data_IF_179769899473
#
_entry.id   IF_179769899473
#
_cell.length_a   1.000
_cell.length_b   1.000
_cell.length_c   1.000
_cell.angle_alpha   90.00
_cell.angle_beta   90.00
_cell.angle_gamma   90.00
#
_symmetry.space_group_name_H-M   'P 1'
#
loop_
_entity.id
_entity.type
_entity.pdbx_description
1 polymer ?
#
# COMPACT_ATOMS: atom_id res chain seq x y z
N UNK A 1 -13.08 10.85 3.13
CA UNK A 1 -13.21 11.55 4.79
C UNK A 1 -12.05 11.11 5.64
N UNK A 2 -12.25 9.87 5.70
CA UNK A 2 -11.51 9.05 6.92
C UNK A 2 -9.61 8.86 6.34
N UNK A 3 -9.22 8.48 5.11
CA UNK A 3 -7.98 8.33 5.26
C UNK A 3 -7.08 9.64 4.76
N UNK A 4 -7.87 10.55 4.40
CA UNK A 4 -7.11 12.23 5.09
C UNK A 4 -7.00 12.62 6.59
N UNK A 5 -7.80 12.03 7.40
CA UNK A 5 -7.98 12.17 8.68
C UNK A 5 -6.65 10.89 9.25
N UNK A 6 -6.57 10.06 8.68
CA UNK A 6 -5.45 8.91 8.99
C UNK A 6 -4.42 9.62 8.60
N UNK A 7 -3.87 10.63 8.03
CA UNK A 7 -2.72 11.21 7.14
C UNK A 7 -2.35 11.96 8.09
N UNK A 8 -3.79 12.89 8.68
CA UNK A 8 -3.12 13.86 9.89
C UNK A 8 -3.04 13.69 10.85
N UNK A 9 -3.62 12.55 11.49
CA UNK A 9 -3.42 11.97 12.74
C UNK A 9 -2.27 11.37 12.88
N UNK A 10 -1.63 10.65 11.75
CA UNK A 10 -0.10 10.36 12.03
C UNK A 10 0.96 11.25 11.77
N UNK A 11 0.43 12.34 11.38
CA UNK A 11 1.37 13.40 10.99
C UNK A 11 1.75 14.12 12.44
N UNK A 12 0.18 14.26 13.22
CA UNK A 12 0.10 14.82 14.42
C UNK A 12 0.52 13.88 15.75
N UNK A 13 0.31 12.72 15.34
CA UNK A 13 1.28 11.90 16.49
C UNK A 13 2.87 11.82 16.41
N UNK A 14 3.54 11.98 14.48
CA UNK A 14 4.75 11.90 14.77
C UNK A 14 5.66 13.01 14.75
N UNK A 15 4.85 14.48 14.70
CA UNK A 15 5.43 15.73 14.69
C UNK A 15 5.99 16.19 15.85
N UNK A 16 5.08 15.55 17.36
CA UNK A 16 5.83 16.05 18.57
C UNK A 16 7.37 14.81 18.69
N UNK A 17 6.58 13.72 18.51
CA UNK A 17 8.39 12.85 18.56
C UNK A 17 9.36 13.16 17.98
N UNK A 18 9.41 13.59 16.51
CA UNK A 18 10.20 14.36 15.80
C UNK A 18 10.86 15.82 16.71
N UNK A 19 10.13 16.51 17.09
CA UNK A 19 10.98 17.67 17.67
C UNK A 19 11.27 17.49 18.93
N UNK A 20 11.06 16.28 19.53
CA UNK A 20 11.83 15.62 20.78
C UNK A 20 12.83 15.31 20.57
N UNK A 21 13.05 14.55 20.03
CA UNK A 21 14.13 13.30 19.43
C UNK A 21 15.42 14.38 18.84
N UNK A 22 14.78 15.52 17.65
CA UNK A 22 15.39 16.15 16.58
C UNK A 22 15.37 17.56 16.87
N UNK A 23 16.00 18.64 16.71
CA UNK A 23 16.04 19.93 16.46
C UNK A 23 15.43 20.48 15.31
N UNK A 24 14.00 21.57 15.51
CA UNK A 24 13.83 21.59 14.33
C UNK A 24 14.68 22.33 13.06
N UNK A 25 15.89 22.72 13.66
CA UNK A 25 17.01 23.54 12.33
C UNK A 25 17.50 22.29 12.00
N UNK A 26 17.96 21.19 13.12
CA UNK A 26 18.37 19.92 12.77
C UNK A 26 17.44 19.05 11.95
N UNK A 27 16.25 18.94 11.57
CA UNK A 27 15.51 18.41 10.22
C UNK A 27 15.37 19.30 9.24
N UNK A 28 15.53 20.58 9.58
CA UNK A 28 15.73 21.01 8.24
C UNK A 28 16.61 20.74 7.05
N UNK A 29 18.05 20.65 7.80
CA UNK A 29 19.35 20.64 7.57
C UNK A 29 19.32 18.82 6.77
N UNK A 30 18.82 18.33 7.46
CA UNK A 30 18.94 16.85 6.96
C UNK A 30 17.67 17.07 5.84
N UNK A 31 16.52 17.45 5.36
CA UNK A 31 15.93 17.77 4.67
C UNK A 31 16.25 18.09 3.43
N UNK A 32 17.60 19.33 3.49
CA UNK A 32 18.34 19.89 2.78
C UNK A 32 19.32 18.57 2.27
N UNK A 33 19.79 18.13 3.00
CA UNK A 33 21.16 17.66 3.13
C UNK A 33 20.46 16.11 2.34
N UNK A 34 19.49 15.67 2.20
CA UNK A 34 18.50 14.42 1.55
C UNK A 34 19.20 14.45 -0.04
N UNK A 35 19.25 13.19 -0.42
CA UNK A 35 19.18 13.08 -1.65
C UNK A 35 18.24 13.22 -2.61
N UNK A 36 18.05 13.72 -3.30
CA UNK A 36 17.02 14.30 -4.68
C UNK A 36 15.96 13.29 -4.86
N UNK A 37 16.70 11.69 -4.66
CA UNK A 37 16.24 10.66 -4.53
C UNK A 37 14.79 10.53 -3.77
N UNK A 38 15.13 10.83 -2.53
CA UNK A 38 14.32 10.51 -1.47
C UNK A 38 13.26 11.47 -1.51
N UNK A 39 13.46 12.97 -1.94
CA UNK A 39 12.48 13.77 -2.38
C UNK A 39 11.28 13.30 -3.29
N UNK A 40 11.79 12.65 -4.12
CA UNK A 40 11.13 12.13 -5.25
C UNK A 40 10.22 11.27 -4.79
N UNK A 41 11.08 10.01 -3.99
CA UNK A 41 10.30 9.22 -3.16
C UNK A 41 8.96 9.56 -2.09
N UNK A 42 9.55 10.69 -1.68
CA UNK A 42 8.30 11.23 -0.33
C UNK A 42 7.13 11.73 -1.89
N UNK A 43 7.55 12.74 -2.60
CA UNK A 43 6.48 13.27 -3.68
C UNK A 43 5.75 12.20 -4.06
N UNK A 44 6.27 10.86 -4.31
CA UNK A 44 5.66 9.67 -5.45
C UNK A 44 4.61 8.83 -3.88
N UNK A 45 5.06 9.02 -2.97
CA UNK A 45 4.19 8.26 -1.97
C UNK A 45 2.71 9.49 -1.58
N UNK A 46 3.47 10.70 -1.50
CA UNK A 46 1.78 11.82 -0.84
C UNK A 46 1.24 11.89 -2.20
N UNK A 47 1.72 12.31 -3.22
CA UNK A 47 0.97 12.38 -4.90
C UNK A 47 -0.01 11.14 -5.16
N UNK A 48 0.81 9.87 -5.63
CA UNK A 48 0.43 8.77 -6.51
C UNK A 48 0.02 7.61 -5.43
N UNK A 49 0.96 7.20 -5.16
CA UNK A 49 0.38 6.26 -3.98
C UNK A 49 -0.82 6.44 -2.85
N UNK A 50 -0.48 7.84 -2.58
CA UNK A 50 -1.53 8.48 -1.40
C UNK A 50 -3.00 8.65 -2.03
N UNK A 51 -2.92 10.11 -2.64
CA UNK A 51 -4.03 10.86 -2.68
C UNK A 51 -4.51 9.97 -4.05
N UNK A 52 -4.12 9.42 -4.93
CA UNK A 52 -4.60 9.69 -6.29
C UNK A 52 -4.81 7.87 -6.24
N UNK A 53 -3.97 7.07 -5.57
CA UNK A 53 -4.35 5.64 -5.66
C UNK A 53 -5.72 5.68 -4.71
N UNK A 54 -6.00 6.24 -3.17
CA UNK A 54 -7.17 6.25 -2.30
C UNK A 54 -8.25 7.02 -2.89
N UNK A 55 -7.90 7.74 -3.72
CA UNK A 55 -9.53 8.62 -4.50
C UNK A 55 -9.43 7.91 -5.47
N UNK A 56 -9.22 7.06 -5.85
CA UNK A 56 -9.80 5.65 -7.21
C UNK A 56 -9.92 5.07 -6.75
N UNK A 57 -9.98 4.45 -5.42
CA UNK A 57 -10.56 3.09 -4.80
C UNK A 57 -11.45 3.55 -4.00
N UNK A 58 -11.35 4.75 -3.95
CA UNK A 58 -12.67 5.15 -3.17
C UNK A 58 -14.09 5.92 -3.87
N UNK A 59 -13.81 6.05 -5.53
CA UNK A 59 -14.75 6.37 -6.40
C UNK A 59 -15.05 4.93 -6.66
N UNK A 60 -14.10 4.00 -6.53
CA UNK A 60 -14.68 2.46 -7.19
C UNK A 60 -15.51 1.82 -6.66
N UNK A 61 -15.64 1.96 -4.93
CA UNK A 61 -16.64 1.55 -3.81
C UNK A 61 -17.48 2.34 -4.51
N UNK A 62 -17.71 3.70 -4.37
CA UNK A 62 -19.01 4.34 -4.61
C UNK A 62 -19.47 3.88 -6.08
N UNK A 63 -18.84 3.32 -7.21
CA UNK A 63 -19.95 2.91 -8.63
C UNK A 63 -19.84 1.76 -8.88
N UNK A 64 -19.14 1.11 -8.37
CA UNK A 64 -19.51 -0.54 -8.26
C UNK A 64 -19.56 -1.64 -7.16
N UNK A 65 -20.29 -2.60 -6.90
CA UNK A 65 -20.47 -3.49 -5.90
C UNK A 65 -19.37 -3.84 -5.20
N UNK A 66 -19.09 -3.33 -3.45
CA UNK A 66 -17.98 -3.37 -2.69
C UNK A 66 -17.36 -4.56 -2.40
N UNK A 67 -18.00 -5.72 -2.85
CA UNK A 67 -17.70 -6.99 -3.25
C UNK A 67 -16.71 -7.23 -4.46
N UNK A 68 -16.85 -6.29 -5.89
CA UNK A 68 -16.91 -6.57 -6.79
C UNK A 68 -15.13 -5.50 -6.56
N UNK A 69 -15.37 -4.57 -5.70
CA UNK A 69 -14.02 -3.52 -5.74
C UNK A 69 -13.13 -4.78 -4.97
N UNK A 70 -13.46 -5.38 -3.82
CA UNK A 70 -12.88 -6.04 -3.07
C UNK A 70 -11.57 -7.35 -3.68
N UNK A 71 -12.67 -7.66 -4.95
CA UNK A 71 -11.79 -8.46 -5.49
C UNK A 71 -10.74 -8.05 -6.62
N UNK A 72 -10.04 -6.22 -6.82
CA UNK A 72 -9.36 -5.98 -7.27
C UNK A 72 -8.26 -6.28 -6.11
N UNK A 73 -8.71 -6.03 -5.11
CA UNK A 73 -7.05 -6.17 -3.62
C UNK A 73 -6.30 -7.64 -4.42
N UNK A 74 -6.98 -8.90 -4.86
CA UNK A 74 -6.21 -9.83 -5.31
C UNK A 74 -5.32 -9.36 -6.11
N UNK A 75 -5.26 -8.34 -6.92
CA UNK A 75 -4.08 -7.95 -7.80
C UNK A 75 -3.03 -7.62 -7.19
N UNK A 76 -3.07 -6.93 -5.73
CA UNK A 76 -1.91 -6.50 -4.49
C UNK A 76 -0.41 -7.39 -5.01
N UNK A 77 -0.84 -8.49 -4.70
CA UNK A 77 0.30 -9.69 -4.76
C UNK A 77 0.76 -9.90 -5.81
N UNK A 78 -0.21 -9.97 -7.25
CA UNK A 78 0.30 -10.03 -8.44
C UNK A 78 1.05 -8.58 -9.05
N UNK A 79 1.12 -7.83 -8.40
CA UNK A 79 2.24 -6.30 -8.67
C UNK A 79 3.71 -6.19 -7.74
N UNK A 80 2.73 -6.60 -6.46
CA UNK A 80 3.68 -6.23 -5.27
C UNK A 80 5.12 -7.33 -5.43
N UNK A 81 4.40 -8.77 -5.67
CA UNK A 81 5.54 -9.74 -5.71
C UNK A 81 6.77 -9.58 -6.79
N UNK A 82 6.42 -9.14 -8.17
CA UNK A 82 7.16 -8.89 -8.97
C UNK A 82 8.19 -8.06 -8.44
N UNK A 83 7.25 -6.75 -8.41
CA UNK A 83 8.27 -5.66 -7.87
C UNK A 83 9.06 -5.42 -6.75
N UNK A 84 8.83 -6.42 -5.51
CA UNK A 84 9.70 -6.86 -4.88
C UNK A 84 11.24 -7.42 -5.52
N UNK A 85 10.72 -8.25 -6.33
CA UNK A 85 11.89 -9.32 -6.59
C UNK A 85 12.79 -8.52 -7.28
N UNK A 86 11.98 -7.57 -8.19
CA UNK A 86 12.73 -7.65 -9.97
C UNK A 86 12.97 -6.22 -9.45
N UNK A 87 12.67 -5.55 -9.01
CA UNK A 87 12.37 -4.08 -9.01
C UNK A 87 13.58 -3.80 -7.91
N UNK A 88 13.02 -3.60 -6.61
CA UNK A 88 13.97 -3.53 -5.15
C UNK A 88 14.97 -4.81 -4.85
N UNK A 89 15.13 -5.57 -6.04
CA UNK A 89 16.47 -6.78 -5.83
C UNK A 89 15.92 -7.71 -4.24
N UNK A 90 15.09 -7.42 -3.21
CA UNK A 90 14.83 -8.49 -2.28
C UNK A 90 15.41 -9.55 -2.39
N UNK A 91 16.08 -10.23 -1.62
CA UNK A 91 16.81 -11.21 -1.28
C UNK A 91 15.40 -12.76 -1.19
N UNK A 92 15.39 -13.46 -2.27
CA UNK A 92 14.31 -14.48 -1.17
C UNK A 92 14.85 -15.23 -0.36
N UNK A 93 14.18 -15.09 0.65
CA UNK A 93 14.25 -16.15 1.62
C UNK A 93 13.54 -16.67 2.27
N UNK A 94 13.59 -17.72 3.16
CA UNK A 94 12.50 -18.74 3.35
C UNK A 94 11.54 -17.93 4.07
N UNK A 95 11.16 -17.24 4.75
CA UNK A 95 10.45 -16.13 4.85
C UNK A 95 9.41 -15.65 3.66
N UNK A 96 10.47 -15.13 2.77
CA UNK A 96 9.53 -14.21 1.91
C UNK A 96 8.85 -15.60 0.86
N UNK A 97 9.40 -16.66 1.15
CA UNK A 97 9.05 -18.14 -0.02
C UNK A 97 7.38 -18.36 0.56
N UNK A 98 7.64 -18.94 2.15
CA UNK A 98 6.51 -18.87 2.97
C UNK A 98 5.20 -18.09 2.70
N UNK A 99 5.86 -16.53 2.61
CA UNK A 99 4.63 -15.58 2.96
C UNK A 99 4.01 -15.39 1.32
N UNK A 100 4.80 -16.24 0.44
CA UNK A 100 4.42 -15.91 -1.20
C UNK A 100 3.44 -17.15 -1.56
N UNK A 101 4.04 -18.23 -0.48
CA UNK A 101 2.72 -19.22 -0.87
C UNK A 101 1.41 -19.43 -0.35
N UNK A 102 1.38 -18.56 0.96
CA UNK A 102 0.65 -18.53 1.97
C UNK A 102 -0.29 -17.51 1.19
N UNK A 103 -0.06 -16.62 0.59
CA UNK A 103 -0.73 -15.09 -0.57
C UNK A 103 -0.93 -15.96 -1.63
N UNK A 104 -0.51 -16.72 -2.27
CA UNK A 104 -1.29 -17.73 -3.36
C UNK A 104 -2.36 -18.70 -2.96
N UNK A 105 -1.92 -19.45 -2.17
CA UNK A 105 -2.94 -20.06 -1.89
C UNK A 105 -4.31 -19.64 -1.52
N UNK A 106 -4.24 -17.92 -0.82
CA UNK A 106 -5.49 -16.96 -0.30
C UNK A 106 -6.21 -16.56 -1.56
N UNK A 107 -5.19 -16.29 -2.28
CA UNK A 107 -6.02 -16.15 -4.28
C UNK A 107 -6.65 -16.63 -4.42
N UNK A 108 -6.03 -18.51 -4.81
CA UNK A 108 -7.09 -19.43 -4.83
C UNK A 108 -7.45 -20.02 -4.08
N UNK A 109 -7.77 -19.82 -3.32
CA UNK A 109 -8.86 -20.05 -2.47
C UNK A 109 -10.55 -19.23 -2.54
N UNK A 110 -9.70 -17.98 -2.58
CA UNK A 110 -10.96 -16.94 -2.92
C UNK A 110 -11.50 -16.88 -4.31
N UNK A 111 -10.64 -17.14 -5.20
CA UNK A 111 -11.24 -17.18 -6.84
C UNK A 111 -11.86 -18.29 -6.76
N UNK A 112 -11.78 -19.56 -6.25
CA UNK A 112 -12.55 -20.79 -6.28
C UNK A 112 -13.91 -20.63 -5.75
N UNK A 113 -13.76 -20.24 -4.92
CA UNK A 113 -15.25 -20.14 -3.84
C UNK A 113 -15.85 -19.31 -4.49
N UNK A 114 -15.56 -17.79 -5.15
CA UNK A 114 -17.04 -17.41 -5.82
C UNK A 114 -17.01 -17.83 -7.42
N UNK A 115 -16.29 -18.80 -7.76
CA UNK A 115 -16.46 -19.60 -9.06
C UNK A 115 -18.01 -20.25 -8.88
N UNK A 116 -17.75 -20.88 -7.88
CA UNK A 116 -18.75 -22.11 -7.25
C UNK A 116 -19.98 -21.83 -6.77
N UNK A 117 -19.97 -20.12 -6.66
CA UNK A 117 -21.42 -19.60 -6.17
C UNK A 117 -22.44 -19.05 -7.00
N UNK A 118 -21.46 -18.89 -8.05
CA UNK A 118 -22.24 -18.31 -9.76
C UNK A 118 -22.67 -19.75 -10.44
N UNK A 119 -22.69 -21.16 -10.19
CA UNK A 119 -22.98 -21.93 -10.36
C UNK A 119 -23.69 -22.73 -9.78
N UNK A 120 -23.99 -22.62 -8.79
CA UNK A 120 -25.27 -23.38 -7.52
C UNK A 120 -26.51 -22.18 -7.53
N UNK A 121 -26.13 -21.02 -8.46
CA UNK A 121 -27.36 -19.57 -8.50
C UNK A 121 -27.81 -20.11 -9.68
N UNK A 122 -27.23 -20.54 -10.77
CA UNK A 122 -28.17 -20.69 -12.22
C UNK A 122 -28.53 -22.19 -11.88
#
# INVERSE_FOLDING_TARGET
>A
MATNLSFWVGFLTLAPIAAVVHSPLGIIEQIKAAPLVFHFGVLFMAILSGNLAYTLWHKAQKTIEVGEVSVFGYLYPLFATPLAVVWLKEKISVPFLIGAAIIAAGVVIAEYKKSRYNKASK
#
